data_IF_090852221066
#
_entry.id   IF_090852221066
#
_cell.length_a   1.000
_cell.length_b   1.000
_cell.length_c   1.000
_cell.angle_alpha   90.00
_cell.angle_beta   90.00
_cell.angle_gamma   90.00
#
_symmetry.space_group_name_H-M   'P 1'
#
loop_
_entity.id
_entity.type
_entity.pdbx_description
1 polymer ?
#
# COMPACT_ATOMS: atom_id res chain seq x y z
N UNK A 1 -0.40 -19.75 -6.86
CA UNK A 1 -0.02 -18.48 -7.38
C UNK A 1 -0.51 -17.77 -6.53
N UNK A 2 0.65 -16.57 -6.18
CA UNK A 2 0.31 -15.43 -5.38
C UNK A 2 -0.86 -14.42 -6.49
N UNK A 3 -1.38 -13.38 -5.73
CA UNK A 3 -1.45 -12.35 -6.58
C UNK A 3 -1.06 -11.43 -6.95
N UNK A 4 -0.94 -10.89 -7.81
CA UNK A 4 -0.08 -9.64 -8.26
C UNK A 4 -0.56 -8.53 -7.19
N UNK A 5 0.13 -7.75 -6.73
CA UNK A 5 0.18 -5.92 -6.61
C UNK A 5 -1.20 -5.43 -7.56
N UNK A 6 -2.23 -4.35 -6.90
CA UNK A 6 -3.02 -4.10 -7.92
C UNK A 6 -1.77 -3.05 -8.72
N UNK A 7 -0.93 -2.29 -8.51
CA UNK A 7 0.37 -1.51 -9.20
C UNK A 7 1.96 -1.75 -8.41
N UNK A 8 2.50 -2.06 -9.33
CA UNK A 8 4.09 -2.02 -8.92
C UNK A 8 4.90 -1.53 -10.22
N UNK A 9 5.66 -0.47 -9.15
CA UNK A 9 6.58 0.81 -9.44
C UNK A 9 8.06 0.67 -9.33
N UNK A 10 8.88 0.75 -9.88
CA UNK A 10 8.31 1.11 -11.61
C UNK A 10 8.28 -0.42 -12.29
N UNK A 11 8.64 -1.18 -11.81
CA UNK A 11 7.82 -2.47 -12.62
C UNK A 11 7.97 -3.92 -11.61
N UNK A 12 7.94 -5.15 -12.05
CA UNK A 12 7.99 -6.39 -11.79
C UNK A 12 9.37 -6.92 -11.22
N UNK A 13 10.33 -6.70 -11.89
CA UNK A 13 12.13 -6.75 -11.78
C UNK A 13 12.50 -6.52 -10.73
N UNK A 14 12.21 -4.93 -10.61
CA UNK A 14 12.84 -4.27 -9.50
C UNK A 14 12.13 -2.97 -8.74
N UNK A 15 11.25 -3.96 -8.11
CA UNK A 15 9.78 -3.00 -7.51
C UNK A 15 10.66 -2.65 -6.17
N UNK A 16 10.22 -1.08 -6.45
CA UNK A 16 10.08 -0.13 -5.25
C UNK A 16 9.57 0.44 -4.21
N UNK A 17 7.97 -0.19 -5.08
CA UNK A 17 6.54 0.69 -4.06
C UNK A 17 5.86 -0.60 -4.65
N UNK A 18 4.54 -0.70 -3.85
CA UNK A 18 3.92 -1.67 -4.15
C UNK A 18 2.50 -0.79 -3.65
N UNK A 19 1.37 -0.84 -4.96
CA UNK A 19 0.48 -0.02 -4.35
C UNK A 19 -1.28 -1.45 -4.48
N UNK A 20 -2.11 -1.26 -3.36
CA UNK A 20 -2.96 -2.04 -2.81
C UNK A 20 -3.93 -1.30 -2.91
N UNK A 21 -5.23 -1.29 -3.65
CA UNK A 21 -6.22 -0.77 -3.27
C UNK A 21 -7.17 -1.96 -3.12
N UNK A 22 -8.02 -1.49 -1.92
CA UNK A 22 -9.48 -2.28 -1.34
C UNK A 22 -10.86 -1.34 -0.90
N UNK A 23 -11.48 -1.85 -1.51
CA UNK A 23 -12.73 -1.46 -0.68
C UNK A 23 -13.44 -2.51 0.14
N UNK A 24 -14.01 -2.15 1.49
CA UNK A 24 -15.03 -2.24 2.05
C UNK A 24 -16.00 -2.00 2.53
N UNK A 25 -17.60 -2.55 2.52
CA UNK A 25 -18.67 -1.64 2.66
C UNK A 25 -18.88 -2.71 4.69
N UNK A 26 -18.20 -3.74 4.75
CA UNK A 26 -18.62 -4.42 5.50
C UNK A 26 -17.11 -5.00 6.85
N UNK A 27 -17.71 -5.35 7.90
CA UNK A 27 -16.47 -5.74 8.68
C UNK A 27 -15.98 -7.10 8.67
N UNK A 28 -16.22 -8.31 7.76
CA UNK A 28 -15.96 -9.17 7.22
C UNK A 28 -14.78 -9.31 6.20
N UNK A 29 -15.11 -8.25 5.43
CA UNK A 29 -14.27 -7.93 3.87
C UNK A 29 -13.38 -7.17 4.17
N UNK A 30 -13.30 -6.33 5.44
CA UNK A 30 -12.02 -5.44 5.81
C UNK A 30 -11.36 -6.67 6.08
N UNK A 31 -11.29 -7.50 7.25
CA UNK A 31 -10.05 -7.99 7.73
C UNK A 31 -9.20 -9.05 6.87
N UNK A 32 -10.10 -9.92 5.50
CA UNK A 32 -9.42 -10.02 4.75
C UNK A 32 -8.28 -9.15 3.79
N UNK A 33 -9.21 -8.12 3.48
CA UNK A 33 -8.29 -7.26 3.04
C UNK A 33 -7.07 -6.35 3.45
N UNK A 34 -6.74 -6.53 4.94
CA UNK A 34 -6.16 -6.37 5.61
C UNK A 34 -5.29 -7.24 5.56
N UNK A 35 -5.11 -8.77 5.54
CA UNK A 35 -4.53 -9.65 5.75
C UNK A 35 -3.45 -9.74 4.76
N UNK A 36 -3.82 -9.14 3.22
CA UNK A 36 -3.40 -9.17 1.89
C UNK A 36 -1.83 -8.14 1.87
N UNK A 37 -2.19 -7.22 2.78
CA UNK A 37 -1.65 -5.95 2.78
C UNK A 37 -0.39 -6.18 3.44
N UNK A 38 -0.81 -6.96 5.11
CA UNK A 38 0.27 -7.68 5.52
C UNK A 38 1.17 -8.29 5.07
N UNK A 39 0.56 -9.00 4.47
CA UNK A 39 1.43 -10.57 3.32
C UNK A 39 2.71 -9.63 2.46
N UNK A 40 1.90 -8.51 1.53
CA UNK A 40 3.23 -7.38 1.03
C UNK A 40 4.20 -6.87 1.72
N UNK A 41 3.81 -6.60 2.68
CA UNK A 41 4.89 -5.89 4.03
C UNK A 41 5.57 -6.88 4.03
N UNK A 42 5.56 -8.15 4.82
CA UNK A 42 6.18 -9.28 5.15
C UNK A 42 7.04 -10.01 4.12
N UNK A 43 6.58 -9.91 3.03
CA UNK A 43 7.08 -10.02 1.85
C UNK A 43 8.52 -9.19 1.35
N UNK A 44 8.28 -7.64 1.28
CA UNK A 44 9.16 -6.79 1.59
C UNK A 44 10.32 -6.94 2.67
N UNK A 45 9.66 -7.05 4.16
CA UNK A 45 11.10 -7.22 5.24
C UNK A 45 11.57 -8.47 4.87
N UNK A 46 11.03 -9.50 4.27
CA UNK A 46 11.83 -10.70 3.49
C UNK A 46 13.00 -10.93 3.23
N UNK A 47 12.61 -9.59 1.73
CA UNK A 47 13.70 -9.08 0.69
C UNK A 47 14.84 -8.42 1.38
N UNK A 48 14.34 -7.19 2.58
CA UNK A 48 15.17 -7.22 3.33
C UNK A 48 16.71 -7.66 3.93
N UNK A 49 15.36 -8.85 4.77
CA UNK A 49 16.54 -9.68 5.47
C UNK A 49 17.41 -10.76 4.77
N UNK A 50 17.15 -10.85 3.45
CA UNK A 50 17.81 -11.71 2.54
C UNK A 50 19.03 -10.89 1.72
N UNK A 51 19.20 -9.80 1.80
CA UNK A 51 20.46 -8.52 1.58
C UNK A 51 20.01 -7.81 0.23
N UNK A 52 18.03 -8.17 0.03
CA UNK A 52 17.76 -7.94 -1.20
C UNK A 52 17.23 -6.39 -1.25
N UNK A 53 17.08 -5.25 -1.99
CA UNK A 53 16.25 -4.13 -2.34
C UNK A 53 14.43 -5.40 -1.62
N UNK A 54 14.15 -4.28 -0.98
CA UNK A 54 12.54 -4.35 -0.11
C UNK A 54 11.69 -2.91 -1.21
N UNK A 55 10.21 -2.80 -0.58
CA UNK A 55 9.56 -2.09 -1.12
C UNK A 55 8.68 -1.19 -0.36
N UNK A 56 8.80 -0.55 -0.51
CA UNK A 56 7.06 0.50 -0.18
C UNK A 56 5.54 0.12 -0.11
N UNK A 57 5.16 -0.34 0.94
CA UNK A 57 3.72 -0.31 0.62
C UNK A 57 2.62 0.10 0.71
N UNK A 58 2.35 0.69 -0.29
CA UNK A 58 0.83 1.62 -0.38
C UNK A 58 -0.36 1.08 0.24
N UNK A 59 -1.33 1.44 1.10
CA UNK A 59 -2.75 0.66 1.25
C UNK A 59 -3.43 2.19 0.65
N UNK A 60 -4.20 1.74 -0.05
CA UNK A 60 -5.29 2.72 -0.64
C UNK A 60 -7.03 1.88 -0.29
N UNK A 61 -7.83 2.76 0.63
CA UNK A 61 -8.62 2.08 1.53
C UNK A 61 -9.71 3.05 0.75
N UNK A 62 -11.08 1.90 1.13
CA UNK A 62 -12.28 3.08 0.87
C UNK A 62 -13.52 2.21 1.84
N UNK A 63 -14.70 2.61 2.03
CA UNK A 63 -15.93 2.03 2.60
C UNK A 63 -15.70 1.90 3.98
N UNK A 64 -17.07 2.08 4.70
CA UNK A 64 -17.07 1.44 5.67
C UNK A 64 -16.11 0.86 6.69
N UNK A 65 -16.37 -0.45 6.54
CA UNK A 65 -15.43 -1.64 7.04
C UNK A 65 -14.16 -1.11 7.80
N UNK A 66 -13.47 -0.18 7.31
CA UNK A 66 -12.80 -0.29 7.86
C UNK A 66 -12.12 1.31 8.49
N UNK A 67 -13.62 1.94 8.89
CA UNK A 67 -13.79 3.04 9.81
C UNK A 67 -14.72 2.49 11.57
N UNK A 68 -14.91 0.89 11.04
CA UNK A 68 -15.70 0.35 12.69
C UNK A 68 -14.22 -0.54 12.99
N UNK A 69 -13.36 -0.53 12.89
CA UNK A 69 -12.30 -1.84 13.63
C UNK A 69 -11.01 -1.25 13.87
N UNK A 70 -10.87 -0.77 15.00
CA UNK A 70 -9.23 -0.03 15.45
C UNK A 70 -8.30 -1.10 15.14
N UNK A 71 -8.44 -1.93 15.43
CA UNK A 71 -7.39 -3.41 15.44
C UNK A 71 -7.16 -3.62 13.83
N UNK A 72 -7.87 -3.71 13.10
CA UNK A 72 -7.68 -3.96 11.46
C UNK A 72 -6.60 -2.30 11.44
N UNK A 73 -7.10 -0.95 11.26
CA UNK A 73 -6.52 0.07 11.21
C UNK A 73 -5.14 -0.01 11.51
N UNK A 74 -4.61 -0.55 12.31
CA UNK A 74 -3.58 -0.31 13.97
C UNK A 74 -2.50 -1.15 12.59
N UNK A 75 -3.19 -2.65 12.31
CA UNK A 75 -2.52 -3.59 11.48
C UNK A 75 -1.81 -2.60 10.18
N UNK A 76 -2.78 -2.02 9.44
CA UNK A 76 -2.56 -1.48 8.33
C UNK A 76 -1.63 -0.65 8.24
N UNK A 77 -1.54 0.37 9.27
CA UNK A 77 -0.89 1.23 9.89
C UNK A 77 1.13 0.93 10.39
N UNK A 78 0.80 -0.18 10.65
CA UNK A 78 1.67 -0.56 11.08
C UNK A 78 2.67 -1.40 10.06
N UNK A 79 1.82 -2.32 9.26
CA UNK A 79 2.39 -2.78 7.79
C UNK A 79 2.75 -1.71 6.82
N UNK A 80 2.58 -0.71 6.62
CA UNK A 80 2.21 -0.17 5.43
C UNK A 80 2.99 1.40 6.22
N UNK A 81 3.94 1.36 7.67
CA UNK A 81 4.44 2.46 7.72
C UNK A 81 3.39 3.87 8.25
N UNK A 82 2.47 3.54 8.42
CA UNK A 82 1.74 5.10 8.12
C UNK A 82 0.91 5.05 6.33
N UNK A 83 1.48 4.46 5.68
CA UNK A 83 1.14 4.66 3.88
C UNK A 83 -0.13 4.12 3.53
N UNK A 84 -1.32 4.88 4.10
CA UNK A 84 -2.59 4.50 4.58
C UNK A 84 -3.50 5.53 3.68
N UNK A 85 -4.36 5.98 2.45
CA UNK A 85 -4.45 7.09 1.50
C UNK A 85 -5.84 5.98 2.06
N UNK A 86 -7.19 7.16 1.93
CA UNK A 86 -8.76 6.98 1.80
C UNK A 86 -8.82 7.89 0.58
N UNK A 87 -9.87 7.63 -0.61
CA UNK A 87 -10.45 9.03 -1.63
C UNK A 87 -10.53 9.95 -0.69
N UNK A 88 -10.44 10.56 -0.09
CA UNK A 88 -10.42 11.81 1.01
C UNK A 88 -9.13 12.22 0.68
N UNK A 89 -7.71 11.32 1.32
CA UNK A 89 -6.55 11.98 1.04
C UNK A 89 -6.02 11.47 -0.17
N UNK A 90 -6.31 10.55 -1.04
CA UNK A 90 -5.56 10.48 -2.23
C UNK A 90 -4.52 11.70 -3.01
N UNK A 91 -5.03 12.89 -2.49
CA UNK A 91 -3.99 13.96 -3.38
C UNK A 91 -2.83 14.22 -2.51
N UNK A 92 -3.20 13.43 -1.28
CA UNK A 92 -1.31 13.20 -0.71
C UNK A 92 -0.73 12.01 -1.16
N UNK A 93 -1.19 11.15 -1.68
CA UNK A 93 -0.11 10.04 -2.08
C UNK A 93 1.11 9.89 -2.35
N UNK A 94 1.22 11.07 -3.66
CA UNK A 94 2.38 11.39 -4.13
C UNK A 94 3.55 11.86 -2.85
N UNK A 95 3.03 12.72 -2.26
CA UNK A 95 4.14 13.81 -1.73
C UNK A 95 4.33 13.05 -0.86
N UNK A 96 3.74 12.19 -0.27
CA UNK A 96 3.90 11.72 1.27
C UNK A 96 4.60 10.18 0.81
N UNK A 97 4.67 9.38 -0.17
CA UNK A 97 5.49 7.80 -0.32
C UNK A 97 6.86 8.79 -1.12
N UNK A 98 6.99 7.15 -1.72
CA UNK A 98 8.51 7.31 -2.47
C UNK A 98 8.02 7.52 -3.94
N UNK A 99 6.81 7.71 -4.08
CA UNK A 99 6.21 7.62 -5.84
C UNK A 99 6.60 9.41 -6.16
N UNK A 100 7.10 10.22 -4.99
CA UNK A 100 7.49 11.53 -5.57
C UNK A 100 9.07 11.82 -6.24
N UNK A 101 9.43 10.33 -5.83
CA UNK A 101 10.97 10.34 -6.85
C UNK A 101 10.75 9.95 -8.28
N UNK A 102 9.44 9.48 -8.78
CA UNK A 102 8.75 9.15 -10.32
C UNK A 102 8.20 10.27 -10.83
N UNK A 103 7.77 11.68 -10.32
CA UNK A 103 7.33 12.22 -10.51
C UNK A 103 8.02 12.90 -12.00
N UNK A 104 7.21 12.90 -13.67
CA UNK A 104 8.25 13.69 -14.70
C UNK A 104 7.92 14.88 -14.15
N UNK A 105 9.27 15.95 -14.38
CA UNK A 105 8.56 16.95 -14.71
C UNK A 105 8.02 17.79 -15.46
N UNK A 106 6.82 17.65 -16.04
CA UNK A 106 5.99 18.38 -16.78
C UNK A 106 5.84 19.75 -16.15
N UNK A 107 6.96 20.31 -16.40
CA UNK A 107 6.75 21.80 -16.52
C UNK A 107 5.82 22.32 -18.13
N UNK A 108 4.94 22.61 -18.19
CA UNK A 108 4.61 23.20 -19.56
C UNK A 108 5.16 23.58 -20.28
N UNK A 109 5.26 24.17 -21.38
CA UNK A 109 5.74 25.16 -22.43
C UNK A 109 4.23 25.63 -22.75
#
# INVERSE_FOLDING_TARGET
MDQAPDFIVPDEWNPQILIEAKVAEDDGTARDKVTRIQHLATLSQKRVSEGKGGFEVIACINGRGFGVRREDMRKLLEATQGKVFTLKTLQYLVDHTSLAGFRSNFLSD
#
